data_IF_827337406656
#
_entry.id   IF_827337406656
#
_cell.length_a   1.000
_cell.length_b   1.000
_cell.length_c   1.000
_cell.angle_alpha   90.00
_cell.angle_beta   90.00
_cell.angle_gamma   90.00
#
_symmetry.space_group_name_H-M   'P 1'
#
loop_
_entity.id
_entity.type
_entity.pdbx_description
1 polymer ?
#
# COMPACT_ATOMS: atom_id res chain seq x y z
N UNK A 1 -4.48 9.75 -4.32
CA UNK A 1 -4.49 9.60 -6.23
C UNK A 1 -3.23 9.68 -6.16
N UNK A 2 -2.94 9.25 -7.35
CA UNK A 2 -1.02 8.89 -7.81
C UNK A 2 -0.66 10.80 -8.00
N UNK A 3 0.56 11.38 -7.51
CA UNK A 3 0.75 12.73 -7.98
C UNK A 3 1.13 13.33 -9.28
N UNK A 4 1.27 12.30 -10.18
CA UNK A 4 1.03 12.65 -11.59
C UNK A 4 -0.27 12.47 -12.28
N UNK A 5 -1.34 11.85 -11.87
CA UNK A 5 -2.87 12.16 -11.84
C UNK A 5 -3.16 13.67 -11.17
N UNK A 6 -3.09 13.71 -10.19
CA UNK A 6 -3.04 14.74 -9.31
C UNK A 6 -2.38 16.11 -10.29
N UNK A 7 -1.35 16.07 -10.99
CA UNK A 7 -0.98 16.92 -11.76
C UNK A 7 -1.61 17.09 -13.01
N UNK A 8 -2.46 16.28 -13.76
CA UNK A 8 -3.72 16.56 -14.93
C UNK A 8 -2.41 15.72 -15.35
N UNK A 9 -1.78 14.66 -15.06
CA UNK A 9 -1.28 14.14 -16.48
C UNK A 9 -2.23 12.54 -16.86
N UNK A 10 -1.88 11.68 -17.67
CA UNK A 10 -3.20 10.83 -18.18
C UNK A 10 -2.29 9.28 -17.28
N UNK A 11 -3.41 8.76 -17.00
CA UNK A 11 -3.69 7.45 -16.37
C UNK A 11 -3.04 6.31 -16.66
N UNK A 12 -2.34 5.44 -15.70
CA UNK A 12 -1.58 4.74 -16.52
C UNK A 12 -1.34 3.48 -14.96
N UNK A 13 -1.22 2.25 -15.17
CA UNK A 13 -1.01 0.95 -14.63
C UNK A 13 -0.31 1.42 -13.54
N UNK A 14 0.85 2.42 -13.66
CA UNK A 14 1.55 2.60 -12.28
C UNK A 14 0.74 3.11 -11.31
N UNK A 15 0.15 4.33 -11.69
CA UNK A 15 -0.74 5.01 -11.30
C UNK A 15 -2.06 4.57 -10.42
N UNK A 16 -2.36 3.34 -10.53
CA UNK A 16 -3.55 2.58 -10.04
C UNK A 16 -2.23 1.61 -9.02
N UNK A 17 -1.35 1.47 -9.31
CA UNK A 17 -0.31 0.50 -8.33
C UNK A 17 -0.57 1.71 -6.80
N UNK A 18 0.02 2.77 -7.29
CA UNK A 18 0.12 3.96 -6.24
C UNK A 18 -1.71 3.76 -5.21
N UNK A 19 -2.18 4.16 -6.67
CA UNK A 19 -3.94 4.11 -5.13
C UNK A 19 -4.16 2.68 -4.83
N UNK A 20 -3.82 1.73 -4.73
CA UNK A 20 -3.34 -0.07 -4.08
C UNK A 20 -2.81 0.65 -3.44
N UNK A 21 -1.48 1.22 -3.04
CA UNK A 21 -0.76 1.35 -1.78
C UNK A 21 -1.29 2.32 -0.71
N UNK A 22 -2.45 3.28 -1.46
CA UNK A 22 -3.29 3.98 -0.54
C UNK A 22 -4.60 3.37 0.98
N UNK A 23 -4.77 2.06 0.07
CA UNK A 23 -5.85 0.85 0.19
C UNK A 23 -4.80 -0.27 1.32
N UNK A 24 -3.42 -0.12 0.76
CA UNK A 24 -2.27 -0.42 1.92
C UNK A 24 -2.23 -0.07 3.19
N UNK A 25 -2.26 0.98 3.31
CA UNK A 25 -2.23 1.90 4.10
C UNK A 25 -3.60 1.88 4.93
N UNK A 26 -4.50 2.00 4.24
CA UNK A 26 -6.15 2.35 4.69
C UNK A 26 -5.93 1.05 5.49
N UNK A 27 -5.65 -0.45 5.24
CA UNK A 27 -5.49 -1.34 5.86
C UNK A 27 -5.43 -1.76 7.41
N UNK A 28 -3.97 -0.98 7.26
CA UNK A 28 -3.21 -1.12 7.95
C UNK A 28 -3.68 -0.03 9.26
N UNK A 29 -4.28 1.14 9.26
CA UNK A 29 -5.29 2.28 9.70
C UNK A 29 -5.74 2.04 10.14
N UNK A 30 -6.99 1.44 9.61
CA UNK A 30 -8.61 1.52 9.57
C UNK A 30 -9.07 2.68 9.37
N UNK A 31 -8.69 3.74 8.60
CA UNK A 31 -8.92 4.83 8.69
C UNK A 31 -8.72 5.43 6.97
N UNK A 32 -9.20 6.32 6.53
CA UNK A 32 -9.39 6.72 5.11
C UNK A 32 -7.37 7.47 5.35
N UNK A 33 -6.33 7.88 3.93
CA UNK A 33 -5.49 8.20 3.38
C UNK A 33 -5.74 9.82 3.81
N UNK A 34 -4.95 10.31 4.95
CA UNK A 34 -4.63 11.86 5.16
C UNK A 34 -6.40 12.29 5.75
N UNK A 35 -7.23 11.35 6.64
CA UNK A 35 -8.31 11.69 7.26
C UNK A 35 -8.45 13.39 7.85
N UNK A 36 -7.49 13.40 8.59
CA UNK A 36 -7.04 14.73 9.38
C UNK A 36 -7.29 16.12 8.43
N UNK A 37 -7.11 16.23 7.44
CA UNK A 37 -7.03 17.06 6.41
C UNK A 37 -7.57 17.56 5.49
N UNK A 38 -8.32 18.73 5.08
CA UNK A 38 -8.34 18.74 4.42
C UNK A 38 -8.46 18.57 2.37
N UNK A 39 -9.00 18.16 1.65
CA UNK A 39 -8.70 17.51 0.15
C UNK A 39 -8.59 18.61 -0.79
N UNK A 40 -7.53 19.68 -0.30
CA UNK A 40 -7.43 21.02 -1.15
C UNK A 40 -6.40 20.91 -1.95
N UNK A 41 -5.86 21.52 -2.47
CA UNK A 41 -4.66 22.13 -3.25
C UNK A 41 -3.72 22.01 -2.24
N UNK A 42 -3.59 22.74 -1.08
CA UNK A 42 -2.72 22.14 0.08
C UNK A 42 -2.06 21.34 -0.26
N UNK A 43 -2.93 20.12 0.41
CA UNK A 43 -2.90 18.94 0.44
C UNK A 43 -1.99 18.38 -1.20
N UNK A 44 -2.99 18.71 -1.99
CA UNK A 44 -2.20 18.11 -3.61
C UNK A 44 -0.86 18.48 -3.56
N UNK A 45 -0.48 19.96 -3.18
CA UNK A 45 0.54 20.35 -3.14
C UNK A 45 2.12 19.65 -2.27
N UNK A 46 1.09 19.18 -0.87
CA UNK A 46 2.42 18.64 0.07
C UNK A 46 2.49 17.13 -0.57
N UNK A 47 1.24 16.65 -1.36
CA UNK A 47 1.94 15.15 -1.89
C UNK A 47 2.84 15.12 -3.15
N UNK A 48 2.60 15.88 -4.18
CA UNK A 48 2.72 16.52 -5.43
C UNK A 48 4.36 17.13 -5.17
N UNK A 49 5.01 17.94 -4.63
CA UNK A 49 6.00 18.66 -4.08
C UNK A 49 6.93 18.54 -2.95
N UNK A 50 6.64 18.07 -1.95
CA UNK A 50 7.06 17.79 -0.93
C UNK A 50 6.86 16.28 -0.55
N UNK A 51 6.78 15.51 -1.33
CA UNK A 51 6.44 14.21 -1.35
C UNK A 51 5.58 13.18 -0.27
N UNK A 52 4.66 14.15 0.48
CA UNK A 52 4.23 13.60 1.48
C UNK A 52 3.61 12.74 1.22
N UNK A 53 3.84 11.36 2.49
CA UNK A 53 2.78 10.53 2.27
C UNK A 53 2.00 10.50 4.00
N UNK A 54 1.04 9.36 4.24
CA UNK A 54 0.41 8.82 5.26
C UNK A 54 1.67 8.75 6.14
N UNK A 55 1.00 8.73 7.73
CA UNK A 55 2.32 8.21 8.46
C UNK A 55 2.09 6.39 8.28
N UNK A 56 3.13 6.08 8.99
CA UNK A 56 3.75 4.53 8.56
C UNK A 56 2.77 4.26 10.46
N UNK A 57 1.95 3.06 10.32
CA UNK A 57 1.37 2.78 11.65
C UNK A 57 2.10 1.76 12.25
N UNK A 58 2.27 2.38 13.69
CA UNK A 58 2.86 1.11 14.01
C UNK A 58 2.69 -0.24 14.46
N UNK A 59 3.41 -1.35 14.61
CA UNK A 59 3.34 -2.52 14.44
C UNK A 59 3.23 -3.17 12.73
N UNK A 60 2.99 -2.48 11.90
CA UNK A 60 2.95 -2.67 10.67
C UNK A 60 3.77 -3.90 10.68
N UNK A 61 3.72 -5.04 9.59
CA UNK A 61 4.75 -5.57 9.05
C UNK A 61 5.81 -5.22 8.36
N UNK A 62 7.35 -5.44 8.62
CA UNK A 62 8.08 -4.40 7.38
C UNK A 62 8.00 -4.86 6.43
N UNK A 63 7.87 -6.00 5.86
CA UNK A 63 7.50 -6.34 4.70
C UNK A 63 6.22 -5.93 3.96
N UNK A 64 4.98 -5.46 4.40
CA UNK A 64 4.31 -4.88 4.32
C UNK A 64 4.74 -3.20 3.88
N UNK A 65 4.76 -3.02 5.42
CA UNK A 65 5.63 -1.23 4.99
C UNK A 65 6.56 -1.20 3.69
N UNK A 66 7.67 -2.17 3.17
CA UNK A 66 8.83 -1.92 2.00
C UNK A 66 7.81 -2.21 0.62
N UNK A 67 6.89 -3.17 0.77
CA UNK A 67 6.27 -3.02 -0.34
C UNK A 67 5.24 -1.89 -0.87
N UNK A 68 4.28 -1.47 0.17
CA UNK A 68 3.57 -0.26 0.42
C UNK A 68 4.27 0.92 -0.03
N UNK A 69 5.70 1.12 0.51
CA UNK A 69 6.71 2.20 0.01
C UNK A 69 7.03 2.29 -1.52
N UNK A 70 7.12 0.99 -1.90
CA UNK A 70 7.59 0.99 -2.96
C UNK A 70 6.16 0.92 -3.82
N UNK A 71 5.17 0.50 -4.16
CA UNK A 71 3.70 1.19 -4.75
C UNK A 71 3.78 2.73 -4.50
N UNK A 72 4.21 3.35 -3.65
CA UNK A 72 3.67 4.95 -3.34
C UNK A 72 5.00 5.99 -4.00
N UNK A 73 5.92 4.67 -4.69
CA UNK A 73 7.00 5.58 -5.07
C UNK A 73 6.62 7.02 -6.04
N UNK A 74 7.41 8.36 -5.77
CA UNK A 74 6.98 9.24 -6.12
C UNK A 74 7.29 9.35 -7.82
N UNK A 75 8.17 8.59 -8.19
CA UNK A 75 8.42 8.28 -9.43
C UNK A 75 7.85 6.88 -10.10
N UNK A 76 7.06 7.07 -11.12
CA UNK A 76 5.93 5.45 -11.53
C UNK A 76 7.11 4.80 -11.81
N UNK A 77 8.34 4.60 -12.53
CA UNK A 77 9.09 3.68 -12.93
C UNK A 77 9.54 2.92 -12.04
N UNK A 78 9.30 3.34 -10.52
CA UNK A 78 10.03 2.72 -9.67
C UNK A 78 9.09 1.61 -8.40
N UNK A 79 7.59 1.93 -9.31
CA UNK A 79 7.05 1.24 -8.90
C UNK A 79 6.70 -0.13 -9.45
N UNK A 80 6.40 -1.33 -8.71
CA UNK A 80 6.36 -2.77 -9.44
C UNK A 80 5.17 -2.89 -10.13
N UNK A 81 5.15 -3.73 -10.71
CA UNK A 81 3.99 -4.11 -11.68
C UNK A 81 3.42 -4.81 -11.07
N UNK A 82 1.64 -4.96 -11.69
CA UNK A 82 0.81 -5.69 -10.70
C UNK A 82 1.25 -7.24 -10.62
N UNK A 83 1.83 -8.00 -12.18
CA UNK A 83 2.22 -8.90 -11.74
C UNK A 83 3.43 -8.90 -11.08
N UNK A 84 3.99 -8.63 -10.69
CA UNK A 84 4.93 -8.62 -9.09
C UNK A 84 4.40 -8.43 -8.12
N UNK A 85 3.56 -7.54 -7.59
CA UNK A 85 2.72 -7.31 -6.73
C UNK A 85 2.20 -8.42 -6.43
N UNK A 86 1.06 -9.78 -7.10
CA UNK A 86 0.57 -10.32 -7.45
C UNK A 86 1.63 -11.63 -6.83
N UNK A 87 2.28 -11.91 -7.44
CA UNK A 87 3.59 -12.77 -6.88
C UNK A 87 4.10 -12.94 -5.50
N UNK A 88 3.91 -11.47 -5.22
CA UNK A 88 4.22 -11.12 -3.83
C UNK A 88 3.66 -11.57 -3.01
N UNK A 89 2.55 -10.92 -3.18
CA UNK A 89 1.02 -11.04 -2.23
C UNK A 89 1.15 -12.94 -2.44
N UNK A 90 0.95 -13.58 -3.08
CA UNK A 90 0.32 -14.86 -3.46
C UNK A 90 1.41 -15.57 -2.62
N UNK A 91 2.93 -15.41 -2.90
CA UNK A 91 3.95 -15.93 -1.70
C UNK A 91 3.37 -15.61 -0.03
N UNK A 92 3.37 -14.54 0.00
CA UNK A 92 2.62 -14.37 1.04
C UNK A 92 1.83 -14.87 1.68
N UNK A 93 0.37 -15.21 0.93
CA UNK A 93 -0.59 -16.20 1.40
C UNK A 93 0.15 -17.69 1.68
N UNK A 94 0.60 -18.23 0.73
CA UNK A 94 0.98 -19.67 0.57
C UNK A 94 1.99 -19.69 1.95
N UNK A 95 2.82 -18.71 2.15
CA UNK A 95 3.75 -18.94 3.57
C UNK A 95 2.40 -18.91 4.89
N UNK A 96 1.88 -17.93 4.72
CA UNK A 96 0.79 -18.09 5.78
C UNK A 96 -0.25 -19.25 6.26
N UNK A 97 -0.53 -19.50 5.00
CA UNK A 97 -1.26 -20.67 5.03
C UNK A 97 -0.61 -22.33 5.23
N UNK A 98 1.24 -22.03 4.59
CA UNK A 98 1.60 -23.09 5.05
C UNK A 98 2.20 -23.19 6.82
N UNK A 99 2.16 -21.82 7.55
CA UNK A 99 2.44 -21.64 8.85
C UNK A 99 1.10 -21.98 9.77
N UNK A 100 -0.20 -22.03 9.26
CA UNK A 100 -1.48 -22.64 10.15
C UNK A 100 -1.38 -24.04 9.83
N UNK A 101 -1.48 -24.52 8.89
CA UNK A 101 -1.49 -26.26 8.60
C UNK A 101 -0.26 -26.87 9.54
N UNK A 102 0.96 -26.33 9.53
CA UNK A 102 2.12 -27.12 10.13
C UNK A 102 1.40 -26.72 11.87
N UNK A 103 1.03 -25.89 11.78
CA UNK A 103 0.42 -25.50 13.42
C UNK A 103 -0.80 -25.64 14.24
N UNK A 104 -1.27 -26.28 12.77
CA UNK A 104 -3.02 -26.52 13.70
C UNK A 104 -2.87 -27.53 14.63
N UNK A 105 -2.88 -27.20 15.88
CA UNK A 105 -3.28 -27.98 16.99
C UNK A 105 -4.49 -29.17 16.73
N UNK A 106 -4.35 -30.31 16.54
CA UNK A 106 -5.89 -31.15 16.85
C UNK A 106 -6.27 -31.30 17.82
N UNK A 107 -6.34 -30.18 18.84
CA UNK A 107 -6.80 -29.84 20.26
C UNK A 107 -7.79 -28.79 20.66
N UNK A 108 -8.32 -28.57 18.89
CA UNK A 108 -10.38 -27.84 18.87
C UNK A 108 -11.20 -29.07 18.92
N UNK A 109 -11.58 -29.61 19.91
CA UNK A 109 -12.42 -30.35 20.14
C UNK A 109 -13.53 -29.20 20.39
N UNK A 110 -14.45 -29.10 19.62
CA UNK A 110 -16.14 -28.08 19.45
C UNK A 110 -17.26 -28.96 20.00
#
# INVERSE_FOLDING_TARGET
MAPEILRKKSYTPASDIYSLSMIMWEFTSGIPPFNHKAHDHNLTLSICKEGRRPEIIKNTPKCYIDLMKKCWDSDPSNRPTIITLEHIISEWIRCINEYYEINRDENYEY
#
